data_IF_064961234216
#
_entry.id   IF_064961234216
#
_cell.length_a   1.000
_cell.length_b   1.000
_cell.length_c   1.000
_cell.angle_alpha   90.00
_cell.angle_beta   90.00
_cell.angle_gamma   90.00
#
_symmetry.space_group_name_H-M   'P 1'
#
loop_
_entity.id
_entity.type
_entity.pdbx_description
1 polymer ?
#
# COMPACT_ATOMS: atom_id res chain seq x y z
N UNK A 1 -9.20 -50.40 -31.36
CA UNK A 1 -8.37 -48.91 -31.68
C UNK A 1 -8.53 -47.99 -30.91
N UNK A 2 -8.10 -48.18 -29.83
CA UNK A 2 -8.43 -46.88 -28.80
C UNK A 2 -7.68 -45.68 -29.05
N UNK A 3 -8.22 -44.61 -29.42
CA UNK A 3 -7.72 -43.16 -29.31
C UNK A 3 -7.31 -42.73 -27.76
N UNK A 4 -5.84 -42.63 -27.14
CA UNK A 4 -5.64 -42.50 -26.03
C UNK A 4 -5.53 -40.77 -25.95
N UNK A 5 -6.71 -40.33 -25.17
CA UNK A 5 -6.70 -38.68 -24.86
C UNK A 5 -5.34 -38.46 -24.27
N UNK A 6 -4.87 -37.47 -25.29
CA UNK A 6 -3.18 -36.61 -24.95
C UNK A 6 -4.11 -35.83 -23.83
N UNK A 7 -3.37 -35.82 -22.62
CA UNK A 7 -3.65 -34.66 -21.72
C UNK A 7 -2.71 -34.04 -21.66
N UNK A 8 -3.03 -32.61 -21.75
CA UNK A 8 -2.52 -31.72 -22.09
C UNK A 8 -1.97 -31.21 -20.55
N UNK A 9 -0.77 -31.77 -20.12
CA UNK A 9 0.35 -30.93 -19.22
C UNK A 9 1.09 -29.38 -19.43
N UNK A 10 -0.29 -28.75 -19.15
CA UNK A 10 0.90 -27.40 -18.81
C UNK A 10 1.31 -27.00 -17.16
N UNK A 11 2.51 -27.24 -17.75
CA UNK A 11 3.12 -26.87 -16.53
C UNK A 11 3.21 -25.33 -15.86
N UNK A 12 2.55 -24.31 -16.46
CA UNK A 12 2.09 -23.41 -16.01
C UNK A 12 1.29 -23.51 -14.54
N UNK A 13 2.26 -22.92 -13.76
CA UNK A 13 1.14 -22.77 -12.49
C UNK A 13 -0.31 -21.73 -12.66
N UNK A 14 -1.43 -21.85 -12.42
CA UNK A 14 -2.84 -21.08 -12.82
C UNK A 14 -2.17 -19.77 -12.16
N UNK A 15 -3.23 -18.75 -13.14
CA UNK A 15 -2.72 -17.40 -12.62
C UNK A 15 -3.12 -17.17 -10.88
N UNK A 16 -4.10 -17.58 -10.46
CA UNK A 16 -4.20 -17.79 -9.21
C UNK A 16 -3.63 -18.22 -8.22
N UNK A 17 -3.16 -19.17 -8.50
CA UNK A 17 -1.80 -19.74 -7.63
C UNK A 17 -0.51 -18.77 -7.74
N UNK A 18 -0.30 -18.76 -8.81
CA UNK A 18 0.44 -17.71 -8.70
C UNK A 18 0.82 -16.62 -8.14
N UNK A 19 -0.25 -15.91 -7.50
CA UNK A 19 -1.03 -14.75 -6.95
C UNK A 19 -1.10 -15.52 -5.68
N UNK A 20 -1.70 -16.63 -4.92
CA UNK A 20 -1.73 -17.23 -3.95
C UNK A 20 0.17 -16.94 -3.17
N UNK A 21 1.00 -17.21 -3.72
CA UNK A 21 2.77 -17.18 -3.63
C UNK A 21 2.78 -15.87 -3.19
N UNK A 22 2.51 -14.74 -3.09
CA UNK A 22 2.62 -13.37 -3.08
C UNK A 22 2.88 -13.23 -1.46
N UNK A 23 1.83 -13.94 -0.97
CA UNK A 23 2.18 -14.03 0.37
C UNK A 23 3.53 -13.88 1.21
N UNK A 24 4.48 -14.33 0.57
CA UNK A 24 5.90 -15.22 1.50
C UNK A 24 6.68 -13.76 2.13
N UNK A 25 7.10 -12.95 1.42
CA UNK A 25 8.29 -11.65 1.67
C UNK A 25 7.95 -11.43 2.60
N UNK A 26 7.01 -11.32 3.93
CA UNK A 26 6.66 -11.07 5.37
C UNK A 26 7.32 -12.09 6.41
N UNK A 27 6.76 -13.15 5.68
CA UNK A 27 6.77 -14.31 6.35
C UNK A 27 7.92 -15.25 5.98
N UNK A 28 9.09 -15.34 5.08
CA UNK A 28 10.31 -15.41 5.03
C UNK A 28 11.03 -15.85 6.07
N UNK A 29 12.18 -17.03 5.78
CA UNK A 29 12.63 -16.92 7.22
C UNK A 29 14.00 -16.30 6.83
N UNK A 30 14.51 -15.22 5.69
CA UNK A 30 15.63 -14.65 5.41
C UNK A 30 14.58 -12.87 5.29
N UNK A 31 14.88 -12.50 6.05
CA UNK A 31 15.22 -10.19 6.65
C UNK A 31 15.25 -10.11 5.13
N UNK A 32 14.55 -9.30 4.15
CA UNK A 32 15.25 -8.16 2.86
C UNK A 32 15.66 -7.53 3.68
N UNK A 33 16.30 -6.65 2.57
CA UNK A 33 16.85 -5.06 2.71
C UNK A 33 15.72 -4.00 2.54
N UNK A 34 15.07 -3.95 4.35
CA UNK A 34 14.45 -2.76 4.42
C UNK A 34 15.39 -1.18 4.46
N UNK A 35 15.97 -1.21 4.26
CA UNK A 35 16.93 0.03 4.26
C UNK A 35 16.52 0.93 2.91
N UNK A 36 15.17 1.69 3.34
CA UNK A 36 14.68 2.78 2.56
C UNK A 36 14.99 4.10 2.91
N UNK A 37 15.78 4.41 3.24
CA UNK A 37 16.59 5.72 3.96
C UNK A 37 16.47 6.64 2.73
N UNK A 38 17.10 6.67 1.98
CA UNK A 38 17.00 7.70 0.46
C UNK A 38 15.23 7.45 -0.13
N UNK A 39 14.72 6.79 -0.53
CA UNK A 39 13.30 6.59 -0.88
C UNK A 39 12.36 7.46 0.12
N UNK A 40 12.40 7.25 1.26
CA UNK A 40 11.70 7.79 2.30
C UNK A 40 11.95 9.32 2.24
N UNK A 41 13.24 9.64 2.51
CA UNK A 41 13.67 11.24 2.28
C UNK A 41 13.68 11.78 0.92
N UNK A 42 13.61 11.14 -0.10
CA UNK A 42 12.65 11.43 -1.12
C UNK A 42 11.96 11.49 -1.62
N UNK A 43 10.89 10.73 -1.10
CA UNK A 43 9.54 10.71 -1.09
C UNK A 43 8.59 11.96 0.01
N UNK A 44 9.53 12.30 1.31
CA UNK A 44 8.91 13.36 1.82
C UNK A 44 9.66 14.57 1.14
N UNK A 45 10.31 14.73 0.74
CA UNK A 45 10.76 16.07 -0.09
C UNK A 45 10.34 16.41 -1.29
N UNK A 46 9.69 14.90 -2.38
CA UNK A 46 8.78 15.15 -3.52
C UNK A 46 6.83 15.75 -3.02
N UNK A 47 6.96 14.66 -1.51
CA UNK A 47 5.56 15.74 -1.40
C UNK A 47 5.68 17.36 -0.92
N UNK A 48 6.37 17.82 0.06
CA UNK A 48 7.01 19.07 -0.27
C UNK A 48 6.94 19.72 -1.39
N UNK A 49 7.57 19.64 -2.23
CA UNK A 49 7.86 20.41 -3.67
C UNK A 49 6.43 20.00 -4.69
N UNK A 50 5.38 19.31 -4.36
CA UNK A 50 4.33 19.03 -4.75
C UNK A 50 3.27 20.09 -4.16
N UNK A 51 3.49 19.71 -2.82
CA UNK A 51 2.58 20.79 -2.23
C UNK A 51 2.77 22.54 -2.47
N UNK A 52 4.00 22.58 -2.52
CA UNK A 52 4.48 23.99 -3.29
C UNK A 52 4.03 24.25 -4.46
N UNK A 53 3.89 23.45 -5.59
CA UNK A 53 3.56 23.58 -6.91
C UNK A 53 1.67 23.89 -6.61
N UNK A 54 1.27 23.74 -5.84
CA UNK A 54 -0.44 24.41 -5.06
C UNK A 54 -0.16 25.21 -4.05
N UNK A 55 0.90 26.02 -3.99
CA UNK A 55 0.74 27.04 -2.95
C UNK A 55 0.84 26.93 -1.36
N UNK A 56 1.56 25.31 -1.05
CA UNK A 56 2.01 25.32 0.32
C UNK A 56 3.38 25.44 0.19
N UNK A 57 3.68 27.16 1.27
CA UNK A 57 5.14 27.34 1.36
C UNK A 57 5.60 26.46 2.37
N UNK A 58 6.84 25.87 2.50
CA UNK A 58 7.38 25.34 3.93
C UNK A 58 6.85 25.71 4.97
N UNK A 59 6.95 27.17 5.68
CA UNK A 59 6.36 27.50 6.76
C UNK A 59 4.81 27.50 7.16
N UNK A 60 4.17 27.17 5.57
CA UNK A 60 2.51 27.12 5.97
C UNK A 60 2.47 25.42 5.98
N UNK A 61 3.36 24.38 6.04
CA UNK A 61 3.00 23.30 5.92
C UNK A 61 3.09 23.11 7.45
N UNK A 62 4.36 23.28 8.32
CA UNK A 62 4.47 23.30 9.77
C UNK A 62 3.09 23.67 10.35
N UNK A 63 2.81 25.40 9.63
CA UNK A 63 1.57 26.15 10.51
C UNK A 63 0.24 24.86 10.10
N UNK A 64 0.21 24.50 9.38
CA UNK A 64 -0.71 23.54 8.76
C UNK A 64 -0.82 22.20 9.67
N UNK A 65 0.54 21.45 9.89
CA UNK A 65 0.67 20.02 10.69
C UNK A 65 0.09 20.54 12.24
N UNK A 66 0.52 21.99 12.90
CA UNK A 66 0.30 22.05 13.93
C UNK A 66 -1.20 22.47 14.16
N UNK A 67 -2.11 22.49 12.98
CA UNK A 67 -3.22 22.64 13.19
C UNK A 67 -3.86 21.05 13.82
N UNK A 68 -3.49 20.62 13.19
CA UNK A 68 -3.82 18.81 13.68
C UNK A 68 -2.75 17.96 14.89
N UNK A 69 -1.60 18.51 15.49
CA UNK A 69 -1.45 18.73 16.51
C UNK A 69 -1.80 18.63 17.30
N UNK A 70 -1.26 17.81 18.75
CA UNK A 70 -1.19 18.53 20.12
C UNK A 70 -0.39 19.54 20.19
N UNK A 71 -0.45 20.16 21.17
CA UNK A 71 0.30 21.58 21.57
C UNK A 71 1.32 21.24 22.16
N UNK A 72 1.99 20.35 22.70
CA UNK A 72 2.72 19.37 23.04
C UNK A 72 3.99 18.89 22.11
N UNK A 73 3.22 18.52 20.95
CA UNK A 73 4.16 18.03 19.59
C UNK A 73 3.92 19.02 18.27
N UNK A 74 3.83 20.43 18.42
CA UNK A 74 4.11 20.96 17.66
C UNK A 74 5.40 21.11 17.14
N UNK A 75 5.72 21.52 15.66
CA UNK A 75 6.89 21.33 15.25
C UNK A 75 7.50 22.74 14.84
N UNK A 76 8.62 22.71 14.52
CA UNK A 76 9.15 24.07 13.98
C UNK A 76 9.74 23.82 12.46
N UNK A 77 9.44 25.26 12.14
CA UNK A 77 10.21 24.66 10.89
C UNK A 77 11.81 24.39 10.51
N UNK A 78 12.08 24.71 11.78
CA UNK A 78 13.86 24.06 11.88
C UNK A 78 13.71 22.47 11.85
N UNK A 79 12.74 22.12 12.53
CA UNK A 79 12.77 20.40 12.64
C UNK A 79 12.55 19.92 11.46
N UNK A 80 11.47 20.84 10.26
CA UNK A 80 11.12 19.96 9.37
C UNK A 80 12.11 19.65 8.12
N UNK A 81 12.81 21.31 8.32
CA UNK A 81 14.40 21.58 7.42
C UNK A 81 15.01 20.23 8.10
N UNK A 82 15.65 20.37 9.51
CA UNK A 82 16.27 18.90 9.89
C UNK A 82 16.19 17.57 9.30
N UNK A 83 14.81 17.17 9.44
CA UNK A 83 14.18 16.09 8.79
C UNK A 83 14.65 16.07 7.38
N UNK A 84 14.97 16.58 6.44
CA UNK A 84 15.11 16.86 5.26
C UNK A 84 15.93 17.21 4.28
N UNK A 85 17.12 17.34 5.49
CA UNK A 85 18.20 17.76 5.05
C UNK A 85 19.24 16.58 4.25
N UNK A 86 20.59 16.66 3.51
CA UNK A 86 21.31 15.74 3.01
C UNK A 86 22.55 15.18 4.10
N UNK A 87 22.78 16.29 4.66
CA UNK A 87 23.82 16.59 5.73
C UNK A 87 24.03 16.07 6.98
N UNK A 88 22.80 15.53 7.12
CA UNK A 88 23.08 15.21 8.61
C UNK A 88 22.27 14.12 9.20
N UNK A 89 23.40 13.37 9.84
CA UNK A 89 23.39 12.07 10.69
C UNK A 89 21.62 12.75 12.23
N UNK A 90 21.86 11.48 12.22
CA UNK A 90 20.43 11.55 13.20
C UNK A 90 19.45 12.16 13.05
N UNK A 91 18.94 12.84 11.81
CA UNK A 91 17.72 13.57 11.96
C UNK A 91 16.60 12.84 11.04
N UNK A 92 16.12 11.71 11.63
CA UNK A 92 15.60 11.22 11.05
C UNK A 92 14.04 11.93 11.00
N UNK A 93 13.28 11.52 9.97
CA UNK A 93 11.69 12.25 9.62
C UNK A 93 10.69 10.95 10.76
N UNK A 94 10.28 11.63 11.95
CA UNK A 94 9.77 10.38 12.68
C UNK A 94 8.11 10.06 12.02
N UNK A 95 8.24 9.08 11.84
CA UNK A 95 6.83 8.44 11.59
C UNK A 95 5.60 9.01 12.46
N UNK A 96 5.63 9.00 13.38
CA UNK A 96 4.19 9.60 13.81
C UNK A 96 4.07 11.25 13.68
N UNK A 97 4.49 12.01 12.64
CA UNK A 97 4.40 12.91 12.45
C UNK A 97 3.45 12.91 10.94
N UNK A 98 3.77 11.37 10.27
CA UNK A 98 3.52 11.28 8.97
C UNK A 98 2.11 11.81 8.32
N UNK A 99 0.87 11.46 9.53
CA UNK A 99 -0.75 11.66 9.36
C UNK A 99 -0.56 13.69 8.92
N UNK A 100 -0.37 14.22 9.75
CA UNK A 100 -0.04 15.40 10.12
C UNK A 100 0.45 16.04 8.82
N UNK A 101 1.42 15.53 8.31
CA UNK A 101 2.22 16.09 7.53
C UNK A 101 1.45 15.65 5.93
N UNK A 102 1.21 14.12 5.63
CA UNK A 102 0.27 14.11 4.63
C UNK A 102 -0.93 14.66 4.99
N UNK A 103 -1.92 15.12 5.59
CA UNK A 103 -2.33 16.30 5.50
C UNK A 103 -1.95 17.80 5.28
N UNK A 104 -1.20 18.19 5.54
CA UNK A 104 -0.71 19.65 5.60
C UNK A 104 -0.04 19.70 4.03
N UNK A 105 0.77 18.51 3.75
CA UNK A 105 0.88 18.67 1.92
C UNK A 105 0.28 18.04 1.07
N UNK A 106 -0.89 18.07 1.83
CA UNK A 106 -2.53 18.22 0.36
C UNK A 106 -2.59 16.94 0.00
N UNK A 107 -2.82 15.75 0.78
CA UNK A 107 -3.15 14.62 0.82
C UNK A 107 -1.55 13.74 -0.32
N UNK A 108 -0.62 14.06 -0.63
CA UNK A 108 0.53 13.53 -1.09
C UNK A 108 0.90 12.55 -0.01
N UNK A 109 0.46 11.26 -0.32
CA UNK A 109 1.09 10.02 0.57
C UNK A 109 2.11 9.56 0.45
N UNK A 110 3.23 10.25 -0.87
CA UNK A 110 4.42 9.40 -1.24
C UNK A 110 5.17 8.25 -0.29
N UNK A 111 5.33 9.25 0.90
CA UNK A 111 6.29 8.71 2.44
C UNK A 111 5.49 7.54 2.78
N UNK A 112 4.06 7.79 2.39
CA UNK A 112 3.32 6.31 3.36
C UNK A 112 3.69 4.92 2.25
N UNK A 113 3.75 5.64 0.71
CA UNK A 113 3.70 4.23 -0.47
C UNK A 113 4.87 3.79 0.14
N UNK A 114 6.06 4.90 -0.05
CA UNK A 114 7.45 3.77 0.68
C UNK A 114 7.58 3.04 1.84
N UNK A 115 7.12 3.67 2.84
CA UNK A 115 7.00 2.92 3.73
C UNK A 115 6.00 1.00 3.72
N UNK A 116 5.20 1.27 2.88
CA UNK A 116 4.38 -0.15 2.31
C UNK A 116 4.70 -0.90 1.51
N UNK A 117 5.32 0.12 0.69
CA UNK A 117 6.10 -1.06 -0.41
C UNK A 117 7.44 -1.55 -0.06
N UNK A 118 7.69 -1.57 0.71
CA UNK A 118 8.97 -2.31 1.39
C UNK A 118 8.99 -3.26 2.09
N UNK A 119 7.64 -3.46 2.65
CA UNK A 119 7.13 -4.49 2.94
C UNK A 119 5.81 -5.26 1.91
N UNK A 120 5.88 -5.11 0.60
CA UNK A 120 5.38 -5.16 -0.27
C UNK A 120 3.56 -5.25 -0.14
N UNK A 121 3.68 -3.74 0.81
CA UNK A 121 2.09 -3.75 0.85
C UNK A 121 1.42 -2.16 -0.05
N UNK A 122 0.05 -2.51 -0.57
CA UNK A 122 -0.05 -1.14 -1.59
C UNK A 122 -0.84 -0.54 -0.41
N UNK A 123 -1.30 1.06 -0.16
CA UNK A 123 -2.15 1.51 0.06
C UNK A 123 -2.83 2.12 -0.91
N UNK A 124 -4.02 1.48 -0.62
CA UNK A 124 -5.31 1.87 -1.51
C UNK A 124 -6.47 2.79 -0.61
N UNK A 125 -7.22 3.60 -1.92
CA UNK A 125 -7.79 4.72 -0.58
C UNK A 125 -9.69 3.81 -0.19
N UNK A 126 -10.12 4.73 0.55
CA UNK A 126 -11.76 3.83 0.65
C UNK A 126 -12.15 3.48 -0.35
N UNK A 127 -12.58 4.24 -1.74
CA UNK A 127 -13.14 3.61 -2.64
C UNK A 127 -12.83 2.66 -3.41
N UNK A 128 -11.25 2.50 -3.47
CA UNK A 128 -10.67 1.07 -3.82
C UNK A 128 -10.69 0.34 -2.97
N UNK A 129 -10.76 0.12 -1.70
CA UNK A 129 -11.14 -0.74 -0.82
C UNK A 129 -12.84 -1.38 -1.07
N UNK A 130 -13.23 -0.67 -1.24
CA UNK A 130 -15.17 -0.70 -1.17
C UNK A 130 -15.45 -1.79 -2.59
N UNK A 131 -14.40 -1.02 -3.42
CA UNK A 131 -14.66 -2.05 -4.95
C UNK A 131 -13.54 -3.33 -5.22
N UNK A 132 -12.62 -3.59 -3.82
CA UNK A 132 -11.93 -4.77 -3.98
C UNK A 132 -13.35 -5.51 -3.08
N UNK A 133 -13.49 -4.97 -1.74
CA UNK A 133 -14.56 -5.72 -1.22
C UNK A 133 -16.03 -6.47 -1.78
N UNK A 134 -16.26 -5.44 -2.91
CA UNK A 134 -17.43 -5.77 -3.79
C UNK A 134 -16.97 -6.75 -4.51
N UNK A 135 -15.76 -6.71 -5.06
CA UNK A 135 -15.32 -7.97 -6.75
C UNK A 135 -15.16 -9.28 -5.11
N UNK A 136 -14.49 -9.44 -4.12
CA UNK A 136 -14.81 -10.79 -3.57
C UNK A 136 -15.95 -10.81 -3.41
N UNK A 137 -16.91 -10.17 -2.87
CA UNK A 137 -18.01 -10.44 -2.53
C UNK A 137 -18.80 -11.62 -4.03
N UNK A 138 -18.60 -10.62 -4.87
CA UNK A 138 -19.01 -11.09 -6.44
C UNK A 138 -18.42 -12.42 -6.86
N UNK A 139 -17.46 -12.47 -6.55
CA UNK A 139 -16.54 -14.10 -6.57
C UNK A 139 -16.92 -14.43 -6.17
N UNK A 140 -17.16 -14.83 -4.69
CA UNK A 140 -17.93 -15.68 -3.80
C UNK A 140 -19.20 -15.77 -4.31
N UNK A 141 -20.05 -14.91 -4.81
CA UNK A 141 -21.73 -15.60 -5.24
C UNK A 141 -21.71 -16.61 -6.43
N UNK A 142 -20.47 -15.88 -7.36
CA UNK A 142 -20.68 -16.70 -8.57
C UNK A 142 -19.61 -18.49 -8.10
N UNK A 143 -19.06 -18.65 -7.05
CA UNK A 143 -18.42 -19.74 -6.58
C UNK A 143 -19.73 -20.62 -6.35
N UNK A 144 -20.15 -19.93 -5.30
CA UNK A 144 -21.46 -20.51 -5.17
C UNK A 144 -22.68 -21.02 -5.89
N UNK A 145 -23.25 -20.04 -6.81
CA UNK A 145 -23.73 -20.61 -7.69
C UNK A 145 -23.41 -21.66 -8.48
N UNK A 146 -22.28 -21.80 -8.83
CA UNK A 146 -21.54 -23.44 -9.62
C UNK A 146 -21.69 -24.44 -8.40
N UNK A 147 -21.52 -24.07 -7.03
CA UNK A 147 -22.15 -25.27 -6.56
C UNK A 147 -22.97 -25.71 -6.29
N UNK A 148 -24.32 -24.77 -6.13
CA UNK A 148 -25.45 -24.61 -5.77
C UNK A 148 -25.61 -25.89 -7.25
N UNK A 149 -25.63 -25.15 -8.46
CA UNK A 149 -25.45 -25.82 -10.03
C UNK A 149 -25.04 -27.82 -9.56
N UNK A 150 -24.07 -28.19 -9.31
CA UNK A 150 -23.12 -29.31 -9.04
C UNK A 150 -24.62 -30.00 -7.86
N UNK A 151 -24.74 -29.44 -7.44
CA UNK A 151 -25.50 -30.07 -5.77
C UNK A 151 -27.17 -30.03 -6.48
N UNK A 152 -27.65 -29.73 -6.76
CA UNK A 152 -28.49 -29.78 -7.64
C UNK A 152 -29.00 -31.05 -8.71
N UNK A 153 -27.50 -31.42 -9.75
CA UNK A 153 -27.55 -31.91 -10.80
C UNK A 153 -27.30 -33.72 -9.82
N UNK A 154 -26.71 -33.78 -9.16
CA UNK A 154 -26.21 -34.59 -7.51
C UNK A 154 -27.47 -35.03 -6.93
N UNK A 155 -28.43 -33.85 -6.66
CA UNK A 155 -29.91 -34.17 -5.81
C UNK A 155 -30.67 -34.48 -6.71
N UNK A 156 -30.76 -34.72 -8.05
CA UNK A 156 -31.80 -34.98 -9.34
C UNK A 156 -32.83 -34.29 -9.41
N UNK A 157 -32.72 -32.82 -8.67
CA UNK A 157 -33.31 -31.69 -8.73
C UNK A 157 -32.93 -30.44 -9.58
N UNK A 158 -32.03 -31.23 -10.54
CA UNK A 158 -31.33 -29.91 -11.69
C UNK A 158 -32.02 -29.93 -12.88
#
# INVERSE_FOLDING_TARGET
MEKEDKKFSGNQPDLFQQLEGRQAALYDDNAPDLDIEFEFIGAVKYAIREAKKHGVSRDRIVDRMNQCLPTDKHITKRQLDSWTANSKEYHKFPAEYLPAFVWAVRGVISAIEVLTRALGLHVIDETEYLATELGKTVTRKAALAVQERILKTKLGTG
#
